data_IF_449543283401
#
_entry.id   IF_449543283401
#
_cell.length_a   1.000
_cell.length_b   1.000
_cell.length_c   1.000
_cell.angle_alpha   90.00
_cell.angle_beta   90.00
_cell.angle_gamma   90.00
#
_symmetry.space_group_name_H-M   'P 1'
#
loop_
_entity.id
_entity.type
_entity.pdbx_description
1 polymer ?
#
# COMPACT_ATOMS: atom_id res chain seq x y z
N UNK A 1 14.78 -28.05 -4.70
CA UNK A 1 13.75 -27.73 -6.38
C UNK A 1 12.89 -27.17 -5.49
N UNK A 2 11.45 -28.03 -4.58
CA UNK A 2 10.01 -27.46 -3.81
C UNK A 2 10.39 -25.92 -3.37
N UNK A 3 11.35 -25.97 -2.48
CA UNK A 3 11.58 -24.74 -1.79
C UNK A 3 11.87 -23.75 -2.49
N UNK A 4 12.59 -24.13 -3.65
CA UNK A 4 12.56 -22.59 -4.04
C UNK A 4 11.24 -21.64 -5.04
N UNK A 5 10.17 -23.29 -5.62
CA UNK A 5 9.22 -22.93 -6.21
C UNK A 5 8.19 -22.16 -5.24
N UNK A 6 8.34 -22.48 -4.24
CA UNK A 6 7.41 -22.77 -2.99
C UNK A 6 6.96 -20.86 -2.43
N UNK A 7 8.60 -20.66 -2.17
CA UNK A 7 9.44 -19.48 -2.14
C UNK A 7 8.62 -18.02 -3.31
N UNK A 8 8.95 -18.62 -4.91
CA UNK A 8 8.48 -18.26 -5.83
C UNK A 8 7.12 -17.49 -5.81
N UNK A 9 6.39 -18.66 -5.38
CA UNK A 9 4.76 -18.41 -5.40
C UNK A 9 4.47 -17.75 -4.50
N UNK A 10 5.04 -17.04 -2.79
CA UNK A 10 5.07 -16.77 -2.24
C UNK A 10 5.05 -15.14 -2.18
N UNK A 11 6.42 -15.07 -2.62
CA UNK A 11 6.49 -13.91 -3.69
C UNK A 11 5.80 -13.18 -4.59
N UNK A 12 5.19 -13.81 -5.46
CA UNK A 12 4.50 -13.24 -6.21
C UNK A 12 3.01 -13.25 -5.72
N UNK A 13 2.56 -13.77 -4.82
CA UNK A 13 1.19 -13.48 -3.96
C UNK A 13 1.30 -12.39 -3.33
N UNK A 14 2.68 -11.94 -2.84
CA UNK A 14 2.77 -10.57 -2.24
C UNK A 14 2.89 -9.37 -2.34
N UNK A 15 3.96 -9.55 -3.65
CA UNK A 15 3.94 -8.58 -4.96
C UNK A 15 2.32 -8.04 -5.24
N UNK A 16 1.25 -9.12 -5.58
CA UNK A 16 -0.10 -8.78 -5.56
C UNK A 16 -0.95 -7.96 -5.26
N UNK A 17 -0.76 -8.28 -3.64
CA UNK A 17 -1.10 -7.93 -2.35
C UNK A 17 -0.63 -6.31 -2.23
N UNK A 18 0.63 -6.28 -1.93
CA UNK A 18 1.15 -4.95 -2.14
C UNK A 18 0.78 -4.22 -3.11
N UNK A 19 0.79 -4.42 -4.16
CA UNK A 19 0.19 -3.42 -5.50
C UNK A 19 -1.41 -3.43 -5.14
N UNK A 20 -2.05 -4.47 -4.91
CA UNK A 20 -3.40 -3.89 -4.22
C UNK A 20 -3.69 -3.28 -3.27
N UNK A 21 -2.81 -3.16 -1.98
CA UNK A 21 -2.86 -2.57 -0.88
C UNK A 21 -2.48 -0.84 -1.11
N UNK A 22 -1.17 -0.86 -1.99
CA UNK A 22 -1.01 0.24 -2.74
C UNK A 22 -1.83 1.33 -3.44
N UNK A 23 -2.96 0.68 -4.05
CA UNK A 23 -3.86 1.10 -5.12
C UNK A 23 -4.74 1.57 -4.08
N UNK A 24 -5.49 0.77 -2.71
CA UNK A 24 -6.21 0.98 -1.86
C UNK A 24 -6.22 2.44 -1.42
N UNK A 25 -5.21 2.16 -0.63
CA UNK A 25 -4.76 3.07 0.11
C UNK A 25 -4.47 5.09 -0.56
N UNK A 26 -4.26 4.75 -1.57
CA UNK A 26 -3.70 5.58 -2.38
C UNK A 26 -5.61 6.24 -3.04
N UNK A 27 -6.36 5.46 -3.68
CA UNK A 27 -7.50 5.51 -4.02
C UNK A 27 -8.69 6.26 -2.75
N UNK A 28 -8.52 5.66 -1.77
CA UNK A 28 -9.39 6.23 -0.44
C UNK A 28 -8.66 7.61 -0.09
N UNK A 29 -7.71 7.77 0.38
CA UNK A 29 -6.60 9.09 0.63
C UNK A 29 -7.14 10.11 -0.38
N UNK A 30 -6.73 9.58 -1.90
CA UNK A 30 -7.30 10.68 -3.19
C UNK A 30 -8.95 11.12 -2.73
N UNK A 31 -9.68 9.99 -2.64
CA UNK A 31 -11.17 10.55 -2.59
C UNK A 31 -11.59 11.35 -1.04
N UNK A 32 -10.48 11.22 0.08
CA UNK A 32 -10.59 11.61 1.16
C UNK A 32 -10.28 13.36 1.32
N UNK A 33 -9.16 13.51 0.27
CA UNK A 33 -8.89 15.14 0.06
C UNK A 33 -9.83 15.50 -1.03
N UNK A 34 -10.74 14.40 -2.10
CA UNK A 34 -11.77 15.77 -2.61
C UNK A 34 -12.83 15.68 -1.88
N UNK A 35 -13.13 15.00 -0.84
CA UNK A 35 -14.36 14.97 -0.31
C UNK A 35 -13.89 16.52 0.75
N UNK A 36 -12.45 16.48 1.40
CA UNK A 36 -12.06 17.33 2.03
C UNK A 36 -12.15 18.69 1.35
N UNK A 37 -11.79 18.97 -0.18
CA UNK A 37 -11.12 20.09 -0.78
C UNK A 37 -13.09 20.22 -0.95
N UNK A 38 -14.19 19.97 -1.40
CA UNK A 38 -15.45 20.26 -1.70
C UNK A 38 -16.46 20.26 -0.31
N UNK A 39 -16.01 19.86 0.93
CA UNK A 39 -16.45 20.14 1.88
C UNK A 39 -16.35 21.89 2.59
N UNK A 40 -14.82 22.34 2.15
CA UNK A 40 -14.40 23.51 2.77
C UNK A 40 -14.56 24.70 1.45
N UNK A 41 -14.92 24.02 -0.04
CA UNK A 41 -15.25 25.20 -0.93
C UNK A 41 -16.02 24.60 -1.66
N UNK A 42 -17.32 24.88 -0.91
CA UNK A 42 -18.49 23.80 -1.79
C UNK A 42 -18.83 24.64 -2.60
N UNK A 43 -18.55 25.92 -2.96
CA UNK A 43 -19.11 26.55 -4.17
C UNK A 43 -18.19 26.78 -5.06
N UNK A 44 -16.71 25.62 -4.69
CA UNK A 44 -15.85 25.42 -5.90
C UNK A 44 -16.16 23.79 -5.75
N UNK A 45 -16.94 23.38 -5.21
CA UNK A 45 -16.98 21.75 -5.20
C UNK A 45 -17.21 21.11 -6.86
N UNK A 46 -16.31 19.66 -6.98
CA UNK A 46 -16.46 19.15 -8.09
C UNK A 46 -15.41 19.53 -9.16
N UNK A 47 -15.05 18.89 -9.88
CA UNK A 47 -13.40 19.12 -11.19
C UNK A 47 -12.81 20.45 -11.34
N UNK A 48 -12.18 20.46 -10.42
CA UNK A 48 -11.34 21.93 -10.68
C UNK A 48 -10.06 21.82 -10.94
N UNK A 49 -9.28 22.45 -11.66
CA UNK A 49 -7.73 22.87 -11.97
C UNK A 49 -7.17 22.82 -9.91
N UNK A 50 -7.76 23.67 -9.65
CA UNK A 50 -7.36 24.01 -8.00
C UNK A 50 -7.66 22.70 -7.51
N UNK A 51 -8.77 22.06 -7.06
CA UNK A 51 -9.04 21.07 -6.70
C UNK A 51 -7.59 19.62 -6.69
N UNK A 52 -7.31 19.59 -8.11
CA UNK A 52 -6.67 18.84 -8.75
C UNK A 52 -5.11 19.38 -8.20
N UNK A 53 -4.61 20.72 -8.26
CA UNK A 53 -3.30 21.05 -7.25
C UNK A 53 -3.48 20.82 -6.15
N UNK A 54 -4.62 21.02 -5.18
CA UNK A 54 -4.35 20.63 -4.22
C UNK A 54 -4.40 19.35 -3.71
N UNK A 55 -4.94 17.85 -4.23
CA UNK A 55 -4.53 16.77 -4.31
C UNK A 55 -3.36 16.73 -4.11
N UNK A 56 -2.82 16.85 -5.48
CA UNK A 56 -1.38 16.68 -5.44
C UNK A 56 -0.42 16.80 -4.52
N UNK A 57 -0.20 18.28 -4.26
CA UNK A 57 0.24 18.36 -2.89
C UNK A 57 -0.04 18.20 -2.06
N UNK A 58 -0.95 18.20 -1.53
CA UNK A 58 -1.54 16.96 -0.26
C UNK A 58 -0.91 15.79 -0.45
N UNK A 59 -0.63 15.22 -1.54
CA UNK A 59 -0.44 13.67 -1.46
C UNK A 59 1.16 13.58 -1.41
N UNK A 60 1.99 14.68 -1.61
CA UNK A 60 3.46 14.44 -1.60
C UNK A 60 3.38 14.10 0.14
N UNK A 61 3.12 14.78 0.89
CA UNK A 61 3.04 14.57 2.25
C UNK A 61 2.59 13.12 2.61
N UNK A 62 1.75 12.84 1.88
CA UNK A 62 0.98 11.27 2.43
C UNK A 62 2.35 9.93 2.01
N UNK A 63 3.33 9.89 0.85
CA UNK A 63 4.29 9.48 0.77
C UNK A 63 4.93 8.92 1.63
N UNK A 64 5.30 9.78 2.81
CA UNK A 64 6.26 9.73 4.24
C UNK A 64 5.49 9.46 5.45
N UNK A 65 4.04 8.86 5.39
CA UNK A 65 3.46 8.76 6.44
C UNK A 65 3.36 7.23 6.60
N UNK A 66 2.85 6.60 8.05
CA UNK A 66 3.60 5.13 8.57
C UNK A 66 2.46 3.72 7.55
N UNK A 67 1.33 5.00 6.75
CA UNK A 67 0.53 3.65 6.00
C UNK A 67 1.26 3.11 5.03
N UNK A 68 2.02 4.05 4.29
CA UNK A 68 3.12 3.31 3.33
C UNK A 68 4.41 2.07 3.89
N UNK A 69 4.47 2.89 5.02
CA UNK A 69 5.60 1.78 5.88
C UNK A 69 4.91 0.57 6.49
N UNK A 70 3.48 0.38 6.50
CA UNK A 70 2.91 -0.66 7.01
C UNK A 70 2.33 -1.68 5.77
N UNK A 71 2.55 -1.11 4.53
CA UNK A 71 2.80 -2.03 3.07
C UNK A 71 3.93 -2.76 2.91
N UNK A 72 4.95 -2.53 3.87
CA UNK A 72 6.38 -3.11 4.07
C UNK A 72 6.07 -4.15 4.57
N UNK A 73 5.43 -3.98 5.87
CA UNK A 73 5.06 -5.09 6.67
C UNK A 73 4.48 -6.74 6.13
N UNK A 74 3.99 -6.68 5.24
CA UNK A 74 3.08 -7.71 3.71
C UNK A 74 4.47 -8.42 3.22
N UNK A 75 5.66 -7.84 3.31
CA UNK A 75 6.70 -8.68 2.77
C UNK A 75 7.41 -9.13 4.40
N UNK A 76 7.30 -8.45 5.24
CA UNK A 76 8.21 -8.90 6.40
C UNK A 76 7.65 -10.37 6.86
N UNK A 77 6.20 -10.48 6.92
CA UNK A 77 5.50 -11.54 7.72
C UNK A 77 5.59 -12.47 7.20
N UNK A 78 5.11 -12.34 5.89
CA UNK A 78 6.08 -13.93 4.89
C UNK A 78 7.01 -14.44 5.05
N UNK A 79 7.92 -13.43 4.39
CA UNK A 79 8.80 -13.95 4.57
C UNK A 79 9.94 -14.75 5.86
N UNK A 80 9.47 -14.20 6.82
CA UNK A 80 9.59 -14.49 8.40
C UNK A 80 8.88 -16.21 8.44
N UNK A 81 7.80 -16.16 8.18
CA UNK A 81 7.27 -17.34 8.41
C UNK A 81 7.70 -18.60 7.34
N UNK A 82 7.98 -18.55 6.39
CA UNK A 82 8.79 -19.05 5.27
C UNK A 82 10.33 -19.53 6.20
N UNK A 83 11.13 -18.17 6.54
CA UNK A 83 12.50 -18.58 7.20
C UNK A 83 12.21 -19.55 8.67
N UNK A 84 11.18 -19.05 9.37
CA UNK A 84 10.98 -19.93 10.74
C UNK A 84 10.07 -21.21 9.90
N UNK A 85 9.53 -21.40 9.14
CA UNK A 85 9.32 -22.85 8.25
C UNK A 85 10.25 -23.81 8.10
N UNK A 86 11.21 -23.18 7.20
CA UNK A 86 12.34 -23.54 6.95
C UNK A 86 13.20 -24.07 8.28
N UNK A 87 13.42 -23.16 8.86
CA UNK A 87 14.58 -23.88 10.26
C UNK A 87 14.14 -24.50 10.43
N UNK A 88 12.43 -24.96 10.80
CA UNK A 88 12.09 -26.18 11.74
C UNK A 88 11.70 -27.47 11.22
N UNK A 89 11.90 -27.09 10.29
CA UNK A 89 12.13 -28.37 9.10
C UNK A 89 13.55 -28.69 8.80
N UNK A 90 14.47 -27.90 8.69
CA UNK A 90 15.57 -27.95 8.86
C UNK A 90 17.07 -28.35 9.67
N UNK A 91 16.15 -27.60 10.75
CA UNK A 91 17.13 -27.62 12.02
C UNK A 91 16.46 -29.10 13.31
N UNK A 92 15.02 -29.71 12.71
CA UNK A 92 14.85 -31.01 13.08
C UNK A 92 16.03 -32.26 12.58
#
# INVERSE_FOLDING_TARGET
MAVLRLALTLFIIEAIFYVLISVYLRSTKTEALEEEWDRRHPERAGDSPERRLFVRRSMAGFRKTLKARLVALVFVVPTLAVLVIAWFVNVQ
#
